data_IF_789279535977
#
_entry.id   IF_789279535977
#
_cell.length_a   1.000
_cell.length_b   1.000
_cell.length_c   1.000
_cell.angle_alpha   90.00
_cell.angle_beta   90.00
_cell.angle_gamma   90.00
#
_symmetry.space_group_name_H-M   'P 1'
#
loop_
_entity.id
_entity.type
_entity.pdbx_description
1 polymer ?
#
# COMPACT_ATOMS: atom_id res chain seq x y z
N UNK A 1 -9.23 -77.59 41.14
CA UNK A 1 -10.44 -78.10 40.22
C UNK A 1 -10.59 -76.34 40.05
N UNK A 2 -11.51 -76.18 38.89
CA UNK A 2 -11.76 -74.82 38.71
C UNK A 2 -12.88 -74.26 39.37
N UNK A 3 -12.59 -72.72 39.46
CA UNK A 3 -13.46 -71.86 39.10
C UNK A 3 -13.65 -70.37 38.87
N UNK A 4 -12.90 -70.05 37.46
CA UNK A 4 -13.37 -68.59 37.20
C UNK A 4 -14.55 -68.37 36.85
N UNK A 5 -15.07 -66.98 37.20
CA UNK A 5 -16.47 -66.08 37.04
C UNK A 5 -15.58 -64.97 36.07
N UNK A 6 -16.29 -65.55 34.77
CA UNK A 6 -16.52 -63.53 33.39
C UNK A 6 -17.49 -62.99 34.05
N UNK A 7 -16.87 -61.80 34.70
CA UNK A 7 -17.67 -60.76 34.47
C UNK A 7 -17.54 -59.53 33.27
N UNK A 8 -18.27 -59.69 32.47
CA UNK A 8 -18.36 -58.77 30.98
C UNK A 8 -18.79 -57.30 31.62
N UNK A 9 -18.31 -56.64 31.97
CA UNK A 9 -18.13 -55.01 32.37
C UNK A 9 -18.67 -54.21 30.96
N UNK A 10 -19.24 -53.90 30.67
CA UNK A 10 -19.67 -53.00 29.46
C UNK A 10 -18.72 -51.61 29.41
N UNK A 11 -18.94 -51.25 27.73
CA UNK A 11 -18.41 -50.44 26.63
C UNK A 11 -17.91 -49.23 27.70
N UNK A 12 -16.68 -48.65 27.09
CA UNK A 12 -16.58 -47.08 26.83
C UNK A 12 -16.86 -46.72 25.58
N UNK A 13 -16.97 -45.35 25.04
CA UNK A 13 -16.41 -44.41 25.61
C UNK A 13 -17.51 -43.39 25.62
N UNK A 14 -17.88 -42.59 26.04
CA UNK A 14 -18.60 -41.51 26.07
C UNK A 14 -17.98 -40.46 24.68
N UNK A 15 -18.68 -40.24 23.54
CA UNK A 15 -18.06 -39.76 22.39
C UNK A 15 -17.68 -38.10 22.78
N UNK A 16 -16.68 -37.85 22.79
CA UNK A 16 -16.08 -36.52 23.15
C UNK A 16 -16.48 -35.85 21.66
N UNK A 17 -17.68 -34.79 21.76
CA UNK A 17 -18.34 -33.62 20.94
C UNK A 17 -16.73 -33.06 20.67
N UNK A 18 -16.01 -33.56 19.72
CA UNK A 18 -14.97 -32.49 18.94
C UNK A 18 -15.72 -30.90 18.50
N UNK A 19 -15.80 -30.17 19.52
CA UNK A 19 -16.26 -28.71 19.30
C UNK A 19 -15.60 -28.16 18.11
N UNK A 20 -16.06 -28.84 16.93
CA UNK A 20 -15.26 -28.28 15.64
C UNK A 20 -15.29 -26.44 15.75
N UNK A 21 -14.13 -26.45 16.03
CA UNK A 21 -13.55 -24.80 15.99
C UNK A 21 -14.29 -23.82 14.86
N UNK A 22 -14.64 -22.83 14.69
CA UNK A 22 -15.49 -22.18 13.88
C UNK A 22 -14.42 -22.54 12.45
N UNK A 23 -15.04 -22.02 11.10
CA UNK A 23 -13.88 -22.57 10.20
C UNK A 23 -12.76 -21.22 9.76
N UNK A 24 -12.76 -19.59 10.66
CA UNK A 24 -11.92 -18.69 10.40
C UNK A 24 -12.17 -18.18 11.53
N UNK A 25 -10.61 -18.11 12.51
CA UNK A 25 -10.28 -17.73 13.55
C UNK A 25 -9.28 -16.53 12.99
N UNK A 26 -9.21 -15.48 12.76
CA UNK A 26 -8.82 -14.33 12.25
C UNK A 26 -7.83 -14.08 13.49
N UNK A 27 -6.55 -14.39 13.54
CA UNK A 27 -5.48 -13.60 14.38
C UNK A 27 -5.85 -12.08 15.23
N UNK A 28 -5.25 -12.50 16.26
CA UNK A 28 -5.67 -10.69 17.00
C UNK A 28 -4.67 -10.10 16.44
N UNK A 29 -3.76 -10.51 15.60
CA UNK A 29 -3.00 -9.21 14.60
C UNK A 29 -3.25 -8.59 13.83
N UNK A 30 -3.99 -9.36 12.86
CA UNK A 30 -4.85 -9.13 11.99
C UNK A 30 -5.86 -8.54 12.26
N UNK A 31 -6.61 -8.79 13.30
CA UNK A 31 -7.88 -7.63 13.33
C UNK A 31 -6.84 -5.99 14.01
N UNK A 32 -5.63 -6.18 14.73
CA UNK A 32 -5.23 -4.80 14.94
C UNK A 32 -4.31 -3.78 13.83
N UNK A 33 -3.80 -4.91 12.36
CA UNK A 33 -3.79 -4.36 11.61
C UNK A 33 -4.63 -3.86 10.87
N UNK A 34 -5.91 -4.36 10.05
CA UNK A 34 -7.09 -4.06 10.17
C UNK A 34 -7.50 -2.87 10.52
N UNK A 35 -7.30 -2.50 12.03
CA UNK A 35 -8.12 -1.67 12.55
C UNK A 35 -7.42 -0.28 12.82
N UNK A 36 -6.07 -0.69 12.75
CA UNK A 36 -4.75 0.57 12.40
C UNK A 36 -5.13 1.18 11.00
N UNK A 37 -5.32 0.32 9.75
CA UNK A 37 -5.47 0.87 9.06
C UNK A 37 -6.59 1.81 8.41
N UNK A 38 -7.85 0.77 8.38
CA UNK A 38 -8.88 2.02 8.91
C UNK A 38 -8.71 2.80 9.64
N UNK A 39 -8.17 3.15 10.46
CA UNK A 39 -8.05 4.51 11.97
C UNK A 39 -7.35 5.17 11.22
N UNK A 40 -6.38 4.97 10.27
CA UNK A 40 -5.32 6.17 8.98
C UNK A 40 -5.87 6.44 8.08
N UNK A 41 -6.58 5.61 7.10
CA UNK A 41 -7.07 5.96 5.96
C UNK A 41 -8.27 6.71 6.35
N UNK A 42 -9.52 6.62 7.46
CA UNK A 42 -10.44 7.41 7.95
C UNK A 42 -9.90 9.11 7.91
N UNK A 43 -8.35 9.21 8.56
CA UNK A 43 -8.17 10.40 9.07
C UNK A 43 -7.40 10.94 7.86
N UNK A 44 -6.85 10.03 6.52
CA UNK A 44 -6.67 10.97 5.47
C UNK A 44 -7.68 11.14 4.64
N UNK A 45 -8.68 10.48 4.09
CA UNK A 45 -9.84 10.76 4.10
C UNK A 45 -10.53 12.15 4.98
N UNK A 46 -10.83 12.64 5.65
CA UNK A 46 -10.65 13.48 6.28
C UNK A 46 -10.44 14.62 5.63
N UNK A 47 -9.27 14.85 6.04
CA UNK A 47 -8.27 15.20 5.44
C UNK A 47 -8.12 15.96 3.80
N UNK A 48 -8.14 14.98 3.21
CA UNK A 48 -8.38 15.24 1.63
C UNK A 48 -9.76 15.64 1.34
N UNK A 49 -10.85 15.15 2.27
CA UNK A 49 -11.94 15.97 2.07
C UNK A 49 -11.76 17.60 2.41
N UNK A 50 -11.09 17.96 3.84
CA UNK A 50 -11.03 19.26 3.99
C UNK A 50 -10.13 19.85 3.04
N UNK A 51 -9.04 19.64 1.98
CA UNK A 51 -8.58 19.76 1.11
C UNK A 51 -9.68 20.17 -0.02
N UNK A 52 -10.43 19.93 -0.44
CA UNK A 52 -11.28 19.99 -1.66
C UNK A 52 -10.97 18.51 -2.83
N UNK A 53 -10.63 17.34 -2.16
CA UNK A 53 -10.71 16.87 -3.31
C UNK A 53 -12.12 16.00 -3.47
N UNK A 54 -12.10 15.84 -4.99
CA UNK A 54 -13.06 14.93 -4.93
C UNK A 54 -13.08 13.50 -4.66
N UNK A 55 -14.39 12.42 -4.16
CA UNK A 55 -14.17 11.37 -3.93
C UNK A 55 -13.69 10.47 -4.89
N UNK A 56 -14.33 10.96 -6.34
CA UNK A 56 -14.08 9.64 -7.61
C UNK A 56 -13.75 10.84 -8.51
N UNK A 57 -13.42 9.98 -9.86
CA UNK A 57 -13.61 10.48 -11.35
C UNK A 57 -14.68 11.35 -11.52
N UNK A 58 -14.46 12.47 -11.60
CA UNK A 58 -15.73 13.60 -12.25
C UNK A 58 -16.62 12.90 -13.17
N UNK A 59 -15.59 11.93 -14.02
CA UNK A 59 -15.93 11.44 -15.44
C UNK A 59 -17.24 10.66 -15.16
N UNK A 60 -17.55 10.14 -13.61
CA UNK A 60 -18.22 9.13 -13.64
C UNK A 60 -18.35 7.58 -13.91
N UNK A 61 -16.84 7.50 -14.36
CA UNK A 61 -16.34 5.89 -14.44
C UNK A 61 -15.44 5.35 -13.35
N UNK A 62 -15.66 3.85 -13.28
CA UNK A 62 -14.79 3.22 -12.55
C UNK A 62 -13.65 2.53 -13.50
N UNK A 63 -12.56 3.02 -13.33
CA UNK A 63 -11.38 1.78 -13.79
C UNK A 63 -10.55 1.15 -12.55
N UNK A 64 -10.50 0.37 -12.89
CA UNK A 64 -9.32 -0.59 -12.11
C UNK A 64 -8.14 -0.19 -12.09
N UNK A 65 -7.43 -0.20 -13.06
CA UNK A 65 -6.46 0.84 -13.27
C UNK A 65 -6.55 1.13 -14.77
N UNK A 66 -5.61 2.48 -14.78
CA UNK A 66 -5.28 2.97 -15.75
C UNK A 66 -3.68 2.85 -16.21
N UNK A 67 -3.14 3.08 -17.42
CA UNK A 67 -1.43 2.66 -17.69
C UNK A 67 -0.81 3.90 -18.87
N UNK A 68 -1.44 5.27 -18.41
CA UNK A 68 -1.03 6.36 -18.93
C UNK A 68 -0.57 6.96 -18.15
N UNK A 69 0.97 7.43 -17.75
CA UNK A 69 1.16 8.59 -16.71
C UNK A 69 0.80 9.82 -16.60
N UNK A 70 0.51 10.92 -17.74
CA UNK A 70 -0.34 11.89 -18.12
C UNK A 70 -1.19 12.18 -18.49
N UNK A 71 -2.47 10.82 -18.67
CA UNK A 71 -3.50 10.51 -18.88
C UNK A 71 -4.63 11.64 -17.74
N UNK A 72 -5.75 12.20 -18.29
CA UNK A 72 -6.89 12.67 -17.34
C UNK A 72 -7.39 11.65 -16.54
N UNK A 73 -6.82 10.40 -16.29
CA UNK A 73 -7.79 9.56 -15.50
C UNK A 73 -6.35 9.04 -14.33
N UNK A 74 -5.29 9.38 -14.46
CA UNK A 74 -3.93 9.56 -13.37
C UNK A 74 -4.15 10.01 -12.25
N UNK A 75 -4.56 9.77 -11.34
CA UNK A 75 -4.71 9.83 -9.88
C UNK A 75 -6.38 9.75 -10.08
N UNK A 76 -7.31 9.80 -10.86
CA UNK A 76 -8.48 9.66 -10.75
C UNK A 76 -9.38 8.19 -10.53
N UNK A 77 -8.46 7.26 -10.57
CA UNK A 77 -8.96 5.89 -10.34
C UNK A 77 -8.65 5.14 -9.12
N UNK A 78 -8.84 3.61 -9.32
CA UNK A 78 -8.46 3.04 -8.01
C UNK A 78 -6.63 2.90 -8.02
N UNK A 79 -5.97 2.14 -9.32
CA UNK A 79 -4.81 2.28 -9.72
C UNK A 79 -4.15 2.53 -10.89
N UNK A 80 -3.45 3.12 -10.74
CA UNK A 80 -2.61 3.64 -12.39
C UNK A 80 -0.81 3.62 -12.11
N UNK A 81 0.06 4.09 -13.26
CA UNK A 81 1.24 3.81 -12.61
C UNK A 81 2.12 4.17 -11.50
N UNK A 82 1.17 5.11 -10.66
CA UNK A 82 1.79 5.82 -9.43
C UNK A 82 1.79 4.66 -8.27
N UNK A 83 1.16 3.79 -8.43
CA UNK A 83 0.77 3.25 -7.28
C UNK A 83 1.79 2.07 -7.25
N UNK A 84 2.70 1.89 -8.07
CA UNK A 84 4.04 0.96 -8.12
C UNK A 84 4.83 1.85 -7.17
N UNK A 85 4.94 3.06 -7.19
CA UNK A 85 5.70 4.18 -6.48
C UNK A 85 5.30 3.91 -4.26
N UNK A 86 3.71 3.58 -4.63
CA UNK A 86 3.12 3.30 -3.10
C UNK A 86 3.55 2.32 -2.55
N UNK A 87 3.65 1.45 -3.85
CA UNK A 87 4.20 -0.07 -3.07
C UNK A 87 5.38 0.00 -3.00
N UNK A 88 6.18 0.90 -3.58
CA UNK A 88 7.85 0.94 -2.94
C UNK A 88 8.00 1.39 -1.40
N UNK A 89 7.25 2.24 -1.46
CA UNK A 89 7.19 3.02 -0.07
C UNK A 89 7.25 2.23 1.02
N UNK A 90 6.22 1.18 0.75
CA UNK A 90 5.62 0.31 1.72
C UNK A 90 7.65 -0.64 2.07
N UNK A 91 7.72 -1.03 0.56
CA UNK A 91 9.13 -1.88 0.44
C UNK A 91 10.22 -1.28 1.58
N UNK A 92 10.23 -0.10 1.36
CA UNK A 92 10.90 1.02 1.95
C UNK A 92 10.83 1.33 3.65
N UNK A 93 10.07 1.28 3.70
CA UNK A 93 9.05 1.70 5.16
C UNK A 93 9.49 0.56 6.10
N UNK A 94 9.21 -0.51 6.00
CA UNK A 94 9.03 -2.35 6.58
C UNK A 94 10.48 -2.46 7.42
N UNK A 95 11.63 -2.40 6.28
CA UNK A 95 12.77 -3.02 7.26
C UNK A 95 13.43 -1.55 7.33
N UNK A 96 12.97 -0.40 7.27
CA UNK A 96 13.66 0.83 7.71
C UNK A 96 12.63 1.09 9.01
N UNK A 97 11.65 1.07 9.28
CA UNK A 97 11.10 1.13 10.52
C UNK A 97 11.65 -0.35 11.80
N UNK A 98 11.45 -1.09 11.18
CA UNK A 98 11.77 -2.28 11.80
C UNK A 98 13.35 -2.07 12.50
N UNK A 99 14.02 -1.63 11.67
CA UNK A 99 15.38 -1.13 11.94
C UNK A 99 15.46 -0.06 13.19
N UNK A 100 14.84 1.24 12.91
CA UNK A 100 14.75 1.92 13.81
C UNK A 100 14.11 1.50 15.06
N UNK A 101 13.30 0.81 15.00
CA UNK A 101 12.29 0.25 16.46
C UNK A 101 12.12 -1.10 16.56
N UNK A 102 13.54 -1.47 16.64
CA UNK A 102 13.30 -3.18 16.43
C UNK A 102 12.52 -4.07 17.83
N UNK A 103 12.14 -3.34 19.06
CA UNK A 103 11.40 -3.85 20.27
C UNK A 103 9.65 -3.54 19.56
N UNK A 104 9.48 -2.47 18.56
CA UNK A 104 8.09 -2.38 18.89
C UNK A 104 7.11 -3.29 18.03
N UNK A 105 5.90 -3.66 18.16
CA UNK A 105 5.00 -4.33 17.70
C UNK A 105 4.93 -4.51 16.01
N UNK A 106 4.31 -5.37 15.68
CA UNK A 106 4.00 -5.43 13.83
C UNK A 106 3.05 -4.43 13.41
N UNK A 107 1.88 -4.24 14.68
CA UNK A 107 1.08 -3.21 14.66
C UNK A 107 1.02 -2.14 14.52
N UNK A 108 2.41 -1.80 15.17
CA UNK A 108 3.07 -0.39 15.53
C UNK A 108 4.09 -0.29 14.40
N UNK A 109 4.43 -1.16 13.71
CA UNK A 109 5.57 -0.71 12.63
C UNK A 109 4.43 -0.57 11.19
N UNK A 110 3.72 -1.05 11.45
CA UNK A 110 2.76 -1.31 10.69
C UNK A 110 1.73 0.24 10.18
N UNK A 111 1.62 0.42 11.51
CA UNK A 111 0.85 1.76 11.57
C UNK A 111 1.70 3.09 11.64
N UNK A 112 2.73 3.14 11.89
CA UNK A 112 3.93 4.18 11.41
C UNK A 112 4.28 4.20 10.19
N UNK A 113 4.20 3.25 9.74
CA UNK A 113 4.46 3.19 8.04
C UNK A 113 3.02 4.02 7.15
N UNK A 114 1.96 3.70 7.48
CA UNK A 114 0.47 4.13 7.39
C UNK A 114 0.69 5.22 7.32
N UNK A 115 0.60 5.87 8.83
CA UNK A 115 0.65 7.41 9.10
C UNK A 115 1.47 8.17 8.55
N UNK A 116 2.99 7.64 8.02
CA UNK A 116 4.15 7.97 6.78
C UNK A 116 3.72 8.23 5.45
N UNK A 117 3.04 7.44 5.09
CA UNK A 117 2.14 7.20 3.81
C UNK A 117 1.08 8.32 3.80
N UNK A 118 -0.01 8.36 4.63
CA UNK A 118 -1.02 9.15 5.19
C UNK A 118 -0.47 10.54 4.86
N UNK A 119 0.76 10.77 5.78
CA UNK A 119 1.25 12.26 5.60
C UNK A 119 2.04 12.51 4.41
N UNK A 120 2.12 11.68 3.38
CA UNK A 120 2.85 12.10 2.26
C UNK A 120 1.53 12.25 0.76
N UNK A 121 0.47 11.32 1.19
CA UNK A 121 -0.86 11.60 -0.05
C UNK A 121 -1.20 13.07 0.85
N UNK A 122 -1.52 13.17 1.99
CA UNK A 122 -2.28 14.57 2.42
C UNK A 122 -1.23 15.86 1.84
N UNK A 123 0.19 15.31 1.77
CA UNK A 123 1.58 16.46 1.27
C UNK A 123 1.05 16.78 -0.34
N UNK A 124 1.60 15.88 -1.12
CA UNK A 124 1.00 15.34 -2.48
C UNK A 124 -0.24 16.18 -3.02
N UNK A 125 -1.08 16.02 -2.17
CA UNK A 125 -2.61 16.40 -2.06
C UNK A 125 -2.91 18.33 -1.84
N UNK A 126 -1.95 18.86 -1.50
CA UNK A 126 -2.10 20.19 -1.01
C UNK A 126 -1.70 20.81 -2.60
N UNK A 127 -1.87 22.44 -2.48
CA UNK A 127 -1.85 23.38 -3.64
C UNK A 127 -0.34 23.38 -3.77
N UNK A 128 0.58 23.56 -2.97
CA UNK A 128 1.81 23.63 -3.22
C UNK A 128 2.34 22.89 -3.78
N UNK A 129 2.17 21.51 -3.64
CA UNK A 129 2.87 20.18 -3.79
C UNK A 129 2.24 19.93 -5.51
N UNK A 130 0.93 20.20 -5.54
CA UNK A 130 0.12 19.91 -6.80
C UNK A 130 0.83 20.98 -7.93
N UNK A 131 0.93 22.22 -7.60
CA UNK A 131 1.97 23.11 -8.64
C UNK A 131 2.66 22.92 -8.71
N UNK A 132 4.22 22.09 -7.44
CA UNK A 132 5.45 21.53 -7.71
C UNK A 132 5.40 20.96 -8.87
N UNK A 133 4.56 19.84 -8.82
CA UNK A 133 4.46 18.59 -9.52
C UNK A 133 4.14 19.44 -11.45
N UNK A 134 3.67 20.66 -11.52
CA UNK A 134 2.76 21.30 -12.77
C UNK A 134 3.95 21.83 -13.17
N UNK A 135 4.63 22.25 -12.44
CA UNK A 135 5.85 23.64 -12.98
C UNK A 135 7.39 22.33 -12.82
N UNK A 136 7.40 21.49 -11.78
CA UNK A 136 9.04 20.65 -12.16
C UNK A 136 8.96 19.94 -13.27
N UNK A 137 8.17 18.95 -13.00
CA UNK A 137 7.64 17.18 -13.83
C UNK A 137 7.35 17.12 -15.21
N UNK A 138 7.18 16.90 -15.43
CA UNK A 138 6.15 16.37 -17.54
C UNK A 138 4.76 16.21 -16.69
N UNK A 139 4.37 16.37 -15.31
CA UNK A 139 3.36 16.13 -14.84
C UNK A 139 2.16 17.33 -14.85
N UNK A 140 2.15 18.09 -16.27
CA UNK A 140 1.88 19.89 -16.42
C UNK A 140 -0.15 19.57 -16.32
N UNK A 141 -1.04 18.42 -16.20
CA UNK A 141 -2.16 18.11 -15.86
C UNK A 141 -2.52 17.31 -14.84
N UNK A 142 -1.82 17.56 -13.97
CA UNK A 142 -1.70 16.87 -12.37
C UNK A 142 -3.07 17.95 -11.81
N UNK A 143 -4.16 17.32 -10.90
CA UNK A 143 -4.69 18.02 -10.15
C UNK A 143 -4.75 17.87 -8.93
N UNK A 144 -4.22 16.97 -8.56
CA UNK A 144 -4.16 16.09 -7.51
C UNK A 144 -4.86 14.85 -7.43
N UNK A 145 -5.03 13.78 -6.98
CA UNK A 145 -5.54 12.74 -6.58
C UNK A 145 -7.15 12.76 -5.95
N UNK A 146 -7.63 12.04 -6.30
CA UNK A 146 -9.04 11.66 -5.78
C UNK A 146 -9.23 10.58 -4.72
N UNK A 147 -9.91 10.85 -3.87
CA UNK A 147 -9.69 10.51 -2.42
C UNK A 147 -9.32 9.12 -2.28
N UNK A 148 -10.25 8.27 -3.21
CA UNK A 148 -10.50 6.65 -3.72
C UNK A 148 -9.03 6.20 -3.79
N UNK A 149 -7.91 6.69 -4.83
CA UNK A 149 -7.23 7.09 -5.38
C UNK A 149 -5.91 6.75 -4.42
N UNK A 150 -5.93 7.61 -3.63
CA UNK A 150 -5.26 8.01 -2.20
C UNK A 150 -5.15 7.06 -1.50
N UNK A 151 -6.00 6.54 -1.01
CA UNK A 151 -7.00 5.38 -0.35
C UNK A 151 -6.22 3.89 -0.50
N UNK A 152 -6.36 3.70 -2.06
CA UNK A 152 -5.67 2.70 -2.94
C UNK A 152 -4.11 2.61 -2.82
N UNK A 153 -3.50 4.16 -3.12
CA UNK A 153 -2.21 4.05 -2.61
C UNK A 153 -1.79 3.81 -1.31
N UNK A 154 -2.43 4.40 -0.41
CA UNK A 154 -2.45 3.79 0.97
C UNK A 154 -2.17 1.97 0.94
N UNK A 155 -3.41 1.71 0.47
CA UNK A 155 -3.42 -0.02 0.12
C UNK A 155 -2.16 -0.68 -0.65
N UNK A 156 -1.31 0.23 -1.69
CA UNK A 156 -0.45 -0.55 -2.18
C UNK A 156 0.55 -0.13 -1.27
N UNK A 157 1.47 0.72 -0.44
CA UNK A 157 1.65 1.01 0.68
C UNK A 157 1.90 0.04 1.34
N UNK A 158 0.52 -0.62 2.40
CA UNK A 158 0.79 -1.92 2.91
C UNK A 158 0.67 -3.23 2.40
N UNK A 159 0.65 -3.12 1.04
CA UNK A 159 1.04 -4.37 0.68
C UNK A 159 2.32 -4.57 0.92
N UNK A 160 3.24 -3.68 -0.04
CA UNK A 160 4.61 -2.94 -0.11
C UNK A 160 5.13 -3.61 1.54
N UNK A 161 4.66 -2.80 2.33
CA UNK A 161 5.25 -3.18 3.97
C UNK A 161 4.88 -5.04 4.32
N UNK A 162 3.79 -5.77 3.91
CA UNK A 162 3.79 -6.84 3.92
C UNK A 162 4.54 -7.50 3.18
N UNK A 163 4.71 -7.42 2.08
CA UNK A 163 6.01 -8.09 0.91
C UNK A 163 7.52 -7.66 1.43
N UNK A 164 7.69 -6.94 1.78
CA UNK A 164 9.38 -6.78 2.26
C UNK A 164 9.37 -7.58 3.76
N UNK A 165 8.03 -7.48 4.17
CA UNK A 165 8.50 -8.45 5.79
C UNK A 165 8.29 -9.79 5.75
N UNK A 166 7.79 -10.29 4.35
CA UNK A 166 8.33 -11.68 3.80
C UNK A 166 9.41 -12.06 3.20
N UNK A 167 10.01 -10.96 2.55
CA UNK A 167 11.02 -11.36 1.54
C UNK A 167 12.55 -11.14 1.95
N UNK A 168 12.49 -10.39 3.05
CA UNK A 168 13.89 -10.06 3.83
C UNK A 168 14.60 -9.10 3.02
N UNK A 169 15.53 -8.41 3.56
CA UNK A 169 16.11 -7.62 3.05
C UNK A 169 16.41 -7.37 1.64
N UNK A 170 17.70 -8.49 1.03
CA UNK A 170 18.20 -8.44 0.21
C UNK A 170 17.19 -8.21 -1.04
N UNK A 171 15.95 -9.88 -1.20
CA UNK A 171 15.10 -9.84 -1.83
C UNK A 171 14.10 -8.19 -1.62
N UNK A 172 13.73 -7.31 -0.52
CA UNK A 172 12.86 -6.54 -0.94
C UNK A 172 14.19 -5.12 -1.75
N UNK A 173 15.38 -5.50 -1.15
CA UNK A 173 16.24 -4.20 -2.73
C UNK A 173 15.84 -4.29 -4.11
N UNK A 174 16.35 -6.02 -4.14
CA UNK A 174 15.81 -6.47 -5.43
C UNK A 174 15.16 -6.49 -6.15
N UNK A 175 13.23 -6.52 -5.62
CA UNK A 175 12.29 -6.18 -5.56
C UNK A 175 12.07 -4.76 -5.87
N UNK A 176 12.50 -3.41 -4.95
CA UNK A 176 12.24 -2.27 -5.61
C UNK A 176 13.07 -2.34 -6.76
N UNK A 177 14.69 -2.31 -6.79
CA UNK A 177 15.35 -2.13 -7.85
C UNK A 177 14.80 -2.46 -9.10
N UNK A 178 14.16 -3.99 -9.49
CA UNK A 178 13.02 -4.17 -10.65
C UNK A 178 12.05 -3.53 -10.70
N UNK A 179 11.17 -2.50 -9.87
CA UNK A 179 10.25 -2.03 -9.97
C UNK A 179 10.69 -0.24 -10.74
N UNK A 180 11.60 -0.35 -10.10
CA UNK A 180 12.10 0.64 -10.59
C UNK A 180 12.79 0.78 -12.04
N UNK A 181 13.30 -0.20 -12.44
CA UNK A 181 13.90 0.03 -13.98
C UNK A 181 12.59 -0.61 -14.53
N UNK A 182 11.46 -1.20 -14.07
CA UNK A 182 10.25 -1.61 -14.94
C UNK A 182 9.53 -0.26 -14.91
N UNK A 183 9.23 0.30 -14.51
CA UNK A 183 8.58 1.60 -14.13
C UNK A 183 9.26 2.60 -15.19
N UNK A 184 10.70 2.73 -15.10
CA UNK A 184 11.86 3.61 -16.08
C UNK A 184 10.87 3.15 -17.70
N UNK A 185 11.36 1.76 -17.54
CA UNK A 185 11.37 1.45 -19.22
C UNK A 185 10.08 1.06 -19.70
N UNK A 186 8.84 1.22 -18.91
CA UNK A 186 7.48 1.04 -19.57
C UNK A 186 6.90 2.79 -19.73
N UNK A 187 7.06 3.38 -18.65
CA UNK A 187 6.84 4.45 -18.21
C UNK A 187 7.85 5.67 -18.68
N UNK A 188 8.95 5.78 -18.63
CA UNK A 188 10.01 6.75 -18.37
C UNK A 188 10.21 7.40 -17.06
N UNK A 189 9.30 6.82 -16.22
CA UNK A 189 9.37 7.48 -14.50
C UNK A 189 9.25 6.88 -13.67
N UNK A 190 10.02 7.51 -12.26
CA UNK A 190 9.79 5.85 -11.72
C UNK A 190 9.55 6.59 -10.02
N UNK A 191 9.55 6.21 -8.78
CA UNK A 191 9.78 6.75 -7.67
C UNK A 191 10.90 7.81 -7.38
N UNK A 192 12.13 7.28 -7.70
CA UNK A 192 13.74 7.93 -7.38
C UNK A 192 13.70 9.35 -8.69
N UNK A 193 12.95 9.32 -9.75
CA UNK A 193 12.83 9.95 -10.98
C UNK A 193 11.92 11.15 -10.46
N UNK A 194 10.79 10.55 -9.97
CA UNK A 194 9.47 11.63 -9.59
C UNK A 194 9.88 12.58 -8.42
N UNK A 195 10.60 11.37 -7.22
CA UNK A 195 11.33 12.31 -6.25
C UNK A 195 12.17 13.41 -6.47
N UNK A 196 13.21 13.04 -7.50
CA UNK A 196 14.50 13.82 -8.13
C UNK A 196 13.89 15.09 -8.81
N UNK A 197 12.99 14.93 -9.64
CA UNK A 197 11.87 15.87 -10.24
C UNK A 197 11.38 17.13 -9.34
N UNK A 198 10.81 16.40 -8.08
CA UNK A 198 10.46 17.71 -7.24
C UNK A 198 11.04 18.16 -6.32
N UNK A 199 12.19 17.48 -6.37
CA UNK A 199 12.84 18.32 -5.33
C UNK A 199 14.30 19.29 -6.01
N UNK A 200 14.84 18.67 -7.15
CA UNK A 200 15.75 19.43 -8.40
C UNK A 200 15.53 18.95 -9.75
N UNK A 201 14.94 19.59 -10.25
CA UNK A 201 14.08 19.71 -11.82
C UNK A 201 15.18 19.45 -12.60
N UNK A 202 15.47 18.46 -13.53
CA UNK A 202 16.50 18.35 -14.72
C UNK A 202 16.22 18.51 -15.84
N UNK A 203 15.90 19.51 -16.69
CA UNK A 203 15.48 20.04 -17.91
C UNK A 203 15.88 18.80 -19.20
N UNK A 204 16.74 18.14 -18.72
CA UNK A 204 17.10 17.15 -19.66
C UNK A 204 16.32 15.33 -19.19
N UNK A 205 15.97 15.40 -17.76
CA UNK A 205 14.91 14.38 -17.93
C UNK A 205 13.61 14.54 -18.44
N UNK A 206 13.24 15.85 -17.65
CA UNK A 206 11.97 16.44 -18.03
C UNK A 206 11.50 16.08 -20.04
N UNK A 207 12.31 16.48 -20.43
CA UNK A 207 12.26 16.69 -22.07
C UNK A 207 12.25 14.82 -22.33
N UNK A 208 12.99 14.20 -21.85
CA UNK A 208 13.31 12.77 -22.09
C UNK A 208 11.62 12.07 -21.56
N UNK A 209 11.12 12.29 -20.40
CA UNK A 209 10.13 12.17 -20.35
C UNK A 209 8.34 12.33 -20.88
N UNK A 210 8.49 13.68 -21.35
CA UNK A 210 7.68 14.29 -21.77
C UNK A 210 8.03 13.35 -23.35
N UNK A 211 8.92 12.97 -23.93
CA UNK A 211 8.94 12.56 -25.39
C UNK A 211 8.55 11.36 -25.47
N UNK A 212 8.25 10.42 -24.30
CA UNK A 212 7.95 9.03 -24.42
C UNK A 212 6.09 8.88 -23.57
N UNK A 213 5.96 10.77 -23.22
CA UNK A 213 4.76 10.66 -22.85
C UNK A 213 3.26 10.99 -24.41
N UNK A 214 4.26 11.34 -25.28
CA UNK A 214 3.40 11.85 -26.68
C UNK A 214 3.05 10.42 -27.50
#
# INVERSE_FOLDING_TARGET
MRLTIFVVGARRPVDSLSESSPPFRISSNAWRCAAAFAAVAAGQAVVLVALGRQWWCDCGKLFLYTNQPLGPHTSQHLLDPYSWSHLQHGLVLAPLLAWLAPKRSLAWLLVAALTIEAGWEILENTPWVIERYRSATAAVGYEGDTIINSLADLTCCAAGFFVARRLGVAKTVALFAAIEIGTIAIYRDSLLLNVLMLLAPVEAIRSWQEAGWR
#
